data_IF_665593074413
#
_entry.id   IF_665593074413
#
_cell.length_a   1.000
_cell.length_b   1.000
_cell.length_c   1.000
_cell.angle_alpha   90.00
_cell.angle_beta   90.00
_cell.angle_gamma   90.00
#
_symmetry.space_group_name_H-M   'P 1'
#
loop_
_entity.id
_entity.type
_entity.pdbx_description
1 polymer ?
#
# COMPACT_ATOMS: atom_id res chain seq x y z
N UNK A 1 20.53 -12.02 9.30
CA UNK A 1 19.74 -12.76 9.32
C UNK A 1 18.23 -12.34 9.41
N UNK A 2 18.25 -13.12 10.72
CA UNK A 2 17.02 -12.67 11.31
C UNK A 2 16.10 -11.32 11.04
N UNK A 3 16.50 -10.41 11.23
CA UNK A 3 16.02 -9.21 10.98
C UNK A 3 14.97 -9.21 9.21
N UNK A 4 15.81 -10.44 8.20
CA UNK A 4 15.31 -10.38 6.59
C UNK A 4 14.57 -11.04 6.88
N UNK A 5 14.33 -12.16 7.23
CA UNK A 5 13.49 -13.37 7.26
C UNK A 5 12.47 -13.34 8.04
N UNK A 6 12.31 -12.32 9.05
CA UNK A 6 11.14 -11.64 9.60
C UNK A 6 10.03 -10.90 8.87
N UNK A 7 11.30 -9.99 7.72
CA UNK A 7 10.40 -8.81 7.36
C UNK A 7 9.94 -9.80 5.71
N UNK A 8 10.71 -10.49 5.44
CA UNK A 8 10.15 -11.09 4.36
C UNK A 8 8.62 -11.95 4.04
N UNK A 9 8.56 -12.40 5.93
CA UNK A 9 7.46 -13.34 6.33
C UNK A 9 6.20 -12.13 6.70
N UNK A 10 6.55 -11.33 7.08
CA UNK A 10 5.45 -10.29 7.59
C UNK A 10 4.95 -9.52 6.34
N UNK A 11 5.94 -9.23 5.14
CA UNK A 11 5.65 -8.61 4.01
C UNK A 11 5.56 -8.62 2.76
N UNK A 12 5.99 -9.81 2.40
CA UNK A 12 5.87 -11.25 1.73
C UNK A 12 4.90 -12.61 1.38
N UNK A 13 5.79 -12.86 2.16
CA UNK A 13 4.90 -14.09 2.54
C UNK A 13 3.46 -14.39 3.13
N UNK A 14 3.09 -13.46 3.68
CA UNK A 14 1.48 -13.20 4.78
C UNK A 14 1.24 -12.98 3.28
N UNK A 15 1.24 -12.02 2.45
CA UNK A 15 0.48 -11.72 1.12
C UNK A 15 0.33 -12.82 0.02
N UNK A 16 1.17 -13.64 -0.04
CA UNK A 16 1.09 -15.00 -1.01
C UNK A 16 0.16 -15.67 -0.13
N UNK A 17 0.43 -16.20 1.19
CA UNK A 17 -0.01 -16.99 1.84
C UNK A 17 -1.61 -16.45 1.75
N UNK A 18 -2.09 -15.36 1.89
CA UNK A 18 -3.45 -14.87 2.40
C UNK A 18 -4.33 -14.29 1.12
N UNK A 19 -3.34 -14.17 -0.40
CA UNK A 19 -3.75 -14.31 -1.86
C UNK A 19 -3.94 -16.00 -2.07
N UNK A 20 -3.76 -16.80 -1.45
CA UNK A 20 -4.08 -18.02 -2.06
C UNK A 20 -5.25 -18.89 -1.25
N UNK A 21 -5.13 -18.42 0.15
CA UNK A 21 -6.27 -18.61 0.65
C UNK A 21 -7.34 -18.26 0.13
N UNK A 22 -7.70 -16.81 0.13
CA UNK A 22 -8.13 -15.98 -0.29
C UNK A 22 -9.20 -16.78 -2.08
N UNK A 23 -7.89 -17.05 -2.58
CA UNK A 23 -8.51 -17.57 -4.38
C UNK A 23 -8.98 -18.67 -4.08
N UNK A 24 -8.49 -19.59 -3.07
CA UNK A 24 -9.10 -20.57 -2.91
C UNK A 24 -10.58 -20.96 -2.46
N UNK A 25 -10.93 -20.31 -1.21
CA UNK A 25 -12.40 -19.81 -1.00
C UNK A 25 -13.28 -18.77 -2.12
N UNK A 26 -12.72 -18.13 -2.90
CA UNK A 26 -13.10 -17.18 -3.68
C UNK A 26 -13.59 -18.07 -5.08
N UNK A 27 -12.49 -19.43 -5.45
CA UNK A 27 -13.19 -20.00 -6.40
C UNK A 27 -14.26 -20.84 -6.66
N UNK A 28 -14.98 -21.25 -5.09
CA UNK A 28 -15.70 -22.25 -4.39
C UNK A 28 -16.90 -21.14 -4.59
N UNK A 29 -16.90 -20.08 -4.87
CA UNK A 29 -18.12 -18.87 -4.81
C UNK A 29 -18.29 -18.20 -6.16
N UNK A 30 -17.13 -18.73 -7.40
CA UNK A 30 -17.68 -18.04 -8.82
C UNK A 30 -16.96 -17.16 -9.10
N UNK A 31 -16.00 -16.77 -7.99
CA UNK A 31 -14.62 -15.55 -8.24
C UNK A 31 -14.79 -14.60 -6.94
N UNK A 32 -14.20 -13.31 -7.52
CA UNK A 32 -13.58 -12.64 -6.33
C UNK A 32 -12.69 -11.47 -6.70
N UNK A 33 -12.12 -10.59 -5.37
CA UNK A 33 -11.26 -9.39 -5.67
C UNK A 33 -10.45 -9.45 -4.62
N UNK A 34 -9.16 -9.65 -5.27
CA UNK A 34 -7.94 -9.41 -3.88
C UNK A 34 -7.25 -8.28 -3.85
N UNK A 35 -7.02 -7.21 -3.53
CA UNK A 35 -6.32 -5.95 -3.48
C UNK A 35 -5.11 -6.19 -2.21
N UNK A 36 -3.91 -6.01 -3.09
CA UNK A 36 -2.97 -6.68 -2.28
C UNK A 36 -2.30 -4.74 -1.53
N UNK A 37 -1.38 -4.66 -0.10
CA UNK A 37 -1.17 -3.40 -0.31
C UNK A 37 0.42 -3.57 -0.84
N UNK A 38 0.57 -2.87 -1.16
CA UNK A 38 1.89 -2.29 -1.96
C UNK A 38 2.38 -1.37 -1.18
N UNK A 39 3.16 -0.68 -1.82
CA UNK A 39 3.83 1.04 -1.75
C UNK A 39 4.57 2.24 -2.61
N UNK A 40 4.55 3.24 -2.69
CA UNK A 40 5.17 3.86 -3.73
C UNK A 40 6.63 3.55 -3.40
N UNK A 41 7.41 3.02 -2.47
CA UNK A 41 8.76 2.71 -1.65
C UNK A 41 9.18 1.48 -2.78
N UNK A 42 8.04 0.47 -3.14
CA UNK A 42 8.43 -0.85 -4.10
C UNK A 42 8.68 0.05 -5.84
N UNK A 43 8.02 1.55 -5.99
CA UNK A 43 8.34 2.08 -7.44
C UNK A 43 9.50 3.44 -7.31
N UNK A 44 9.68 3.57 -6.04
CA UNK A 44 10.89 5.00 -5.57
C UNK A 44 11.88 4.65 -5.16
N UNK A 45 13.04 4.48 -5.22
CA UNK A 45 13.91 4.99 -3.77
C UNK A 45 14.15 5.79 -2.94
N UNK A 46 14.90 5.82 -2.06
CA UNK A 46 14.49 6.83 -0.66
C UNK A 46 12.76 7.11 -0.02
N UNK A 47 12.24 5.86 -0.35
CA UNK A 47 10.86 6.27 0.21
C UNK A 47 10.80 4.96 1.63
N UNK A 48 11.48 4.25 1.29
CA UNK A 48 11.39 3.35 2.73
C UNK A 48 13.24 2.63 2.70
N UNK A 49 13.31 2.23 3.79
CA UNK A 49 14.73 1.24 3.68
C UNK A 49 14.44 -0.11 2.56
N UNK A 50 16.09 -0.49 1.93
CA UNK A 50 16.25 -1.49 1.06
C UNK A 50 15.32 -2.70 1.40
N UNK A 51 15.26 -2.91 2.52
CA UNK A 51 14.19 -4.23 2.67
C UNK A 51 12.48 -4.35 1.92
N UNK A 52 12.52 -3.15 3.06
CA UNK A 52 10.79 -2.64 2.65
C UNK A 52 10.76 -2.57 0.86
N UNK A 53 12.02 -1.66 0.89
CA UNK A 53 11.48 -1.21 -0.98
C UNK A 53 11.71 -2.44 -1.74
N UNK A 54 12.02 -3.74 -1.65
CA UNK A 54 12.52 -4.29 -2.30
C UNK A 54 10.84 -5.45 -2.34
N UNK A 55 11.12 -6.04 -0.46
CA UNK A 55 9.67 -6.91 -0.58
C UNK A 55 8.20 -5.87 -0.70
N UNK A 56 8.43 -4.70 -1.26
CA UNK A 56 7.17 -3.80 -1.69
C UNK A 56 7.25 -4.00 -3.66
N UNK A 57 8.36 -3.91 -3.58
CA UNK A 57 8.50 -4.25 -5.56
C UNK A 57 7.58 -5.60 -5.66
N UNK A 58 8.10 -6.66 -4.85
CA UNK A 58 7.69 -8.01 -4.87
C UNK A 58 6.39 -8.14 -4.76
N UNK A 59 5.79 -7.33 -3.55
CA UNK A 59 4.34 -7.38 -3.71
C UNK A 59 3.59 -6.97 -4.71
N UNK A 60 4.08 -5.90 -5.45
CA UNK A 60 3.81 -5.45 -6.89
C UNK A 60 3.32 -6.67 -7.43
N UNK A 61 4.93 -6.81 -7.82
CA UNK A 61 5.13 -7.52 -9.03
C UNK A 61 3.93 -9.23 -8.85
N UNK A 62 4.61 -9.81 -7.64
CA UNK A 62 3.48 -10.81 -7.62
C UNK A 62 2.26 -10.77 -7.84
N UNK A 63 1.52 -9.64 -7.45
CA UNK A 63 -0.06 -9.07 -7.86
C UNK A 63 -0.10 -9.59 -9.14
N UNK A 64 0.91 -8.91 -10.20
CA UNK A 64 0.61 -8.99 -11.52
C UNK A 64 1.01 -10.17 -11.88
N UNK A 65 1.79 -11.42 -11.25
CA UNK A 65 1.81 -13.08 -11.83
C UNK A 65 0.35 -13.53 -11.30
N UNK A 66 -0.06 -13.25 -10.07
CA UNK A 66 -1.38 -13.76 -9.55
C UNK A 66 -2.59 -13.67 -10.36
N UNK A 67 -2.57 -12.41 -10.95
CA UNK A 67 -3.86 -11.57 -11.31
C UNK A 67 -3.95 -12.53 -12.59
N UNK A 68 -2.98 -13.25 -13.42
CA UNK A 68 -2.58 -13.92 -14.82
C UNK A 68 -3.31 -15.74 -14.16
N UNK A 69 -2.67 -15.47 -13.50
CA UNK A 69 -3.16 -17.08 -13.14
C UNK A 69 -4.28 -17.39 -12.19
N UNK A 70 -5.12 -16.27 -11.71
CA UNK A 70 -6.47 -16.06 -11.11
C UNK A 70 -7.77 -16.05 -11.91
N UNK A 71 -7.10 -14.91 -12.71
CA UNK A 71 -8.19 -14.73 -14.31
C UNK A 71 -9.20 -15.54 -14.49
N UNK A 72 -8.68 -16.75 -14.60
CA UNK A 72 -9.70 -18.04 -15.24
C UNK A 72 -10.95 -18.52 -14.43
N UNK A 73 -10.33 -18.08 -13.62
CA UNK A 73 -11.13 -18.37 -12.19
C UNK A 73 -12.11 -17.18 -11.68
N UNK A 74 -12.31 -16.14 -12.40
CA UNK A 74 -13.04 -15.38 -12.07
C UNK A 74 -12.45 -14.27 -11.23
N UNK A 75 -11.65 -14.52 -10.83
CA UNK A 75 -10.90 -13.56 -9.55
C UNK A 75 -9.73 -12.53 -10.20
N UNK A 76 -10.36 -11.35 -10.14
CA UNK A 76 -8.97 -10.03 -10.09
C UNK A 76 -7.97 -10.20 -8.92
N UNK A 77 -7.02 -9.29 -9.47
CA UNK A 77 -6.05 -9.56 -8.03
C UNK A 77 -4.99 -7.99 -8.42
N UNK A 78 -5.27 -7.19 -7.85
CA UNK A 78 -4.60 -5.64 -8.28
C UNK A 78 -4.01 -5.27 -6.94
N UNK A 79 -2.72 -4.45 -7.23
CA UNK A 79 -2.02 -3.99 -5.72
C UNK A 79 -2.84 -2.13 -5.37
N UNK A 80 -2.66 -1.66 -4.25
CA UNK A 80 -2.52 -0.64 -4.00
C UNK A 80 -1.35 0.43 -3.87
N UNK A 81 -0.86 1.32 -4.23
CA UNK A 81 0.68 1.87 -3.96
C UNK A 81 0.60 2.71 -2.95
N UNK A 82 0.15 2.92 -1.62
CA UNK A 82 0.23 4.23 -0.84
C UNK A 82 1.05 5.05 -1.26
N UNK A 83 1.30 6.38 -1.15
CA UNK A 83 2.17 7.32 -0.77
C UNK A 83 2.49 7.68 0.89
N UNK A 84 2.70 8.86 0.89
CA UNK A 84 2.71 9.58 2.52
C UNK A 84 1.62 9.55 3.63
N UNK A 85 0.71 8.42 3.34
CA UNK A 85 -0.56 8.70 4.17
C UNK A 85 -0.68 9.22 5.87
N UNK A 86 -0.93 10.14 5.61
CA UNK A 86 -1.23 10.70 7.28
C UNK A 86 -1.93 9.57 8.32
N UNK A 87 -1.53 9.16 9.34
CA UNK A 87 -1.15 7.77 9.97
C UNK A 87 -0.33 7.91 11.11
N UNK A 88 -0.29 7.01 12.41
CA UNK A 88 0.20 7.06 13.11
C UNK A 88 2.24 6.32 12.88
N UNK A 89 1.43 5.77 11.80
CA UNK A 89 3.02 5.35 11.46
C UNK A 89 4.27 6.10 11.47
N UNK A 90 4.08 7.41 10.86
CA UNK A 90 5.31 8.20 10.95
C UNK A 90 6.02 8.50 12.39
N UNK A 91 5.05 8.52 13.48
CA UNK A 91 5.70 8.25 14.51
C UNK A 91 5.27 7.49 16.11
N UNK A 92 5.67 6.57 15.05
CA UNK A 92 6.01 5.32 16.20
C UNK A 92 4.81 4.25 16.08
N UNK A 93 3.60 4.38 15.11
CA UNK A 93 2.71 3.26 15.07
C UNK A 93 1.70 3.58 16.00
N UNK A 94 0.24 2.99 15.97
CA UNK A 94 -0.84 2.54 16.41
C UNK A 94 -0.35 2.26 18.24
N UNK A 95 0.66 1.52 18.42
CA UNK A 95 0.95 1.41 19.78
C UNK A 95 1.62 2.54 20.63
N UNK A 96 2.39 3.53 19.77
CA UNK A 96 2.80 4.87 20.32
C UNK A 96 1.87 5.70 20.55
N UNK A 97 0.51 5.55 19.27
CA UNK A 97 -0.52 6.49 19.78
C UNK A 97 -1.47 6.48 20.75
N UNK A 98 -1.46 5.18 20.64
CA UNK A 98 -2.32 4.89 21.66
C UNK A 98 -1.47 5.26 23.54
N UNK A 99 -0.64 5.60 23.40
CA UNK A 99 0.19 5.71 24.81
C UNK A 99 -0.53 7.16 24.89
N UNK A 100 -0.42 8.18 23.94
CA UNK A 100 -0.50 10.10 23.83
C UNK A 100 -2.28 10.44 24.36
N UNK A 101 -2.09 11.24 24.75
CA UNK A 101 -3.67 12.22 24.59
C UNK A 101 -4.24 12.32 23.35
N UNK A 102 -5.65 12.13 23.34
CA UNK A 102 -6.27 12.80 22.40
C UNK A 102 -5.60 14.13 21.45
N UNK A 103 -5.86 14.76 22.12
CA UNK A 103 -4.94 16.03 21.87
C UNK A 103 -3.66 16.47 21.29
N UNK A 104 -2.85 15.68 21.84
CA UNK A 104 -1.47 15.21 21.91
C UNK A 104 -1.68 14.30 20.30
N UNK A 105 -2.21 13.55 20.24
CA UNK A 105 -2.33 12.67 18.74
C UNK A 105 -3.02 13.80 18.05
N UNK A 106 -3.72 13.96 17.63
CA UNK A 106 -4.90 15.49 17.04
C UNK A 106 -3.05 16.59 16.57
N UNK A 107 -3.06 17.02 17.66
CA UNK A 107 -1.66 17.97 17.27
C UNK A 107 -0.11 17.41 16.36
N UNK A 108 0.16 15.98 16.55
CA UNK A 108 0.78 15.16 16.08
C UNK A 108 0.73 14.96 14.93
N UNK A 109 -0.84 14.63 14.23
CA UNK A 109 -1.43 14.52 13.06
C UNK A 109 -1.56 15.42 12.27
N UNK A 110 -1.68 16.70 12.62
CA UNK A 110 -1.86 18.27 11.79
C UNK A 110 -0.49 18.14 11.63
N UNK A 111 0.16 18.26 12.17
CA UNK A 111 1.95 18.80 12.03
C UNK A 111 2.21 18.06 10.56
N UNK A 112 1.85 16.44 11.36
CA UNK A 112 2.82 15.54 10.20
C UNK A 112 1.30 16.05 8.65
N UNK A 113 0.42 15.84 8.37
CA UNK A 113 -0.39 16.69 7.43
C UNK A 113 0.40 17.41 6.74
N UNK A 114 0.99 18.86 7.31
CA UNK A 114 1.45 20.08 7.23
C UNK A 114 2.61 20.13 6.43
N UNK A 115 3.52 19.04 7.20
CA UNK A 115 4.59 18.21 6.56
C UNK A 115 4.44 17.25 5.21
N UNK A 116 3.60 16.55 5.10
CA UNK A 116 3.22 15.59 4.21
C UNK A 116 2.50 16.32 3.07
N UNK A 117 2.27 17.38 3.24
CA UNK A 117 1.29 18.58 1.85
C UNK A 117 2.39 18.89 1.31
N UNK A 118 3.95 19.39 1.57
CA UNK A 118 5.14 20.13 0.78
C UNK A 118 5.95 18.76 0.48
N UNK A 119 5.58 17.66 0.27
CA UNK A 119 6.21 16.58 -0.60
C UNK A 119 5.28 16.02 -1.33
N UNK A 120 4.04 16.25 -1.87
CA UNK A 120 3.19 16.16 -2.92
C UNK A 120 2.97 16.92 -3.76
N UNK A 121 3.13 16.88 -5.26
CA UNK A 121 2.58 17.76 -6.16
C UNK A 121 1.42 18.13 -6.08
N UNK A 122 0.29 17.89 -5.19
CA UNK A 122 -0.93 18.01 -5.27
C UNK A 122 -1.08 18.93 -4.41
N UNK A 123 -0.19 19.48 -3.18
CA UNK A 123 -0.11 20.30 -2.16
C UNK A 123 -0.70 20.22 -1.41
N UNK A 124 -1.43 18.67 -0.55
CA UNK A 124 -2.27 18.07 0.13
C UNK A 124 -1.85 16.81 0.52
N UNK A 125 -2.05 16.57 2.20
CA UNK A 125 -1.54 14.99 2.44
C UNK A 125 -2.42 14.21 2.25
N UNK A 126 -2.17 12.60 1.67
CA UNK A 126 -2.90 11.77 1.52
C UNK A 126 -3.40 11.08 3.33
N UNK A 127 -4.99 11.19 2.97
CA UNK A 127 -5.31 10.56 4.11
C UNK A 127 -5.52 9.17 3.72
N UNK A 128 -6.48 8.11 5.32
CA UNK A 128 -6.98 6.72 5.11
C UNK A 128 -7.68 6.80 3.93
N UNK A 129 -8.68 7.99 3.74
CA UNK A 129 -10.18 7.61 3.06
C UNK A 129 -9.41 7.72 1.83
N UNK A 130 -8.51 8.50 1.28
CA UNK A 130 -8.04 8.30 0.01
C UNK A 130 -7.72 6.88 -0.74
N UNK A 131 -7.57 6.28 0.38
CA UNK A 131 -6.79 4.94 -0.14
C UNK A 131 -8.30 3.54 0.19
N UNK A 132 -8.61 4.12 0.50
CA UNK A 132 -10.14 3.42 1.08
C UNK A 132 -11.22 3.68 0.06
N UNK A 133 -11.03 4.66 -0.73
CA UNK A 133 -11.82 5.24 -1.89
C UNK A 133 -11.25 4.53 -3.33
N UNK A 134 -9.90 4.51 -3.34
CA UNK A 134 -8.97 3.96 -4.48
C UNK A 134 -9.21 2.22 -4.29
N UNK A 135 -9.05 1.59 -3.23
CA UNK A 135 -9.89 0.22 -2.98
C UNK A 135 -10.71 -0.20 -3.12
N UNK A 136 -12.09 0.73 -2.92
CA UNK A 136 -13.23 0.31 -3.11
C UNK A 136 -13.42 0.64 -4.85
N UNK A 137 -13.12 1.68 -5.40
CA UNK A 137 -13.33 1.60 -6.75
C UNK A 137 -12.57 0.26 -7.49
N UNK A 138 -11.45 -0.44 -7.18
CA UNK A 138 -10.97 -1.53 -7.61
C UNK A 138 -12.04 -2.36 -7.07
N UNK A 139 -12.38 -2.47 -5.93
CA UNK A 139 -13.39 -3.79 -5.46
C UNK A 139 -14.57 -4.21 -6.09
N UNK A 140 -15.37 -2.69 -6.81
CA UNK A 140 -16.62 -2.71 -6.95
C UNK A 140 -16.84 -2.83 -8.15
N UNK A 141 -17.82 -2.88 -9.11
CA UNK A 141 -17.98 -3.18 -10.48
C UNK A 141 -17.62 -1.95 -11.16
N UNK A 142 -16.94 -1.14 -10.86
CA UNK A 142 -16.54 0.21 -11.48
C UNK A 142 -14.86 -0.44 -11.95
N UNK A 143 -14.38 -1.14 -10.94
CA UNK A 143 -13.08 -1.93 -11.05
C UNK A 143 -13.33 -2.63 -12.22
N UNK A 144 -14.55 -3.63 -12.89
CA UNK A 144 -14.71 -4.63 -12.85
C UNK A 144 -13.45 -5.58 -14.44
N UNK A 145 -13.14 -4.61 -14.61
CA UNK A 145 -12.18 -4.65 -15.92
C UNK A 145 -10.89 -4.49 -15.70
N UNK A 146 -10.16 -3.97 -14.34
CA UNK A 146 -8.73 -3.96 -14.17
C UNK A 146 -8.54 -5.05 -12.94
N UNK A 147 -7.09 -5.90 -14.07
CA UNK A 147 -6.75 -7.09 -12.87
C UNK A 147 -5.78 -7.01 -13.22
N UNK A 148 -4.29 -7.35 -12.52
CA UNK A 148 -2.95 -6.96 -12.44
C UNK A 148 -2.33 -5.88 -12.69
N UNK A 149 -3.19 -4.57 -12.14
CA UNK A 149 -2.89 -3.34 -12.04
C UNK A 149 -2.14 -3.38 -10.41
N UNK A 150 -1.31 -2.25 -10.31
CA UNK A 150 -0.83 -1.52 -9.19
C UNK A 150 -0.77 -0.31 -9.43
N UNK A 151 -1.91 0.17 -8.74
CA UNK A 151 -2.88 1.77 -8.30
C UNK A 151 -2.24 2.82 -7.49
N UNK A 152 -1.02 3.63 -7.83
CA UNK A 152 -0.30 4.59 -6.65
C UNK A 152 -1.77 5.55 -6.74
N UNK A 153 -1.40 5.86 -5.33
CA UNK A 153 -2.19 6.52 -4.17
C UNK A 153 -1.33 7.34 -3.56
N UNK A 154 -0.97 8.60 -4.31
CA UNK A 154 0.38 9.49 -3.83
C UNK A 154 0.41 11.17 -4.31
N UNK A 155 -0.74 11.59 -4.45
CA UNK A 155 -0.40 13.15 -4.77
C UNK A 155 0.30 13.14 -6.01
N UNK A 156 0.73 12.23 -6.32
CA UNK A 156 2.10 12.76 -7.56
C UNK A 156 3.61 12.32 -7.29
N UNK A 157 3.42 12.35 -5.69
CA UNK A 157 5.09 12.38 -5.36
C UNK A 157 5.81 11.01 -5.70
N UNK A 158 5.87 10.21 -6.65
CA UNK A 158 6.91 9.24 -7.29
C UNK A 158 7.29 10.14 -8.54
N UNK A 159 6.73 10.81 -9.04
CA UNK A 159 6.83 11.81 -10.41
C UNK A 159 7.45 13.08 -9.92
N UNK A 160 8.05 13.38 -8.67
CA UNK A 160 8.93 14.58 -7.89
C UNK A 160 10.37 14.06 -8.84
N UNK A 161 11.01 14.85 -9.17
CA UNK A 161 12.08 15.32 -8.91
C UNK A 161 12.69 15.52 -7.51
N UNK A 162 13.51 14.26 -7.07
CA UNK A 162 14.79 14.73 -6.01
C UNK A 162 15.47 15.60 -6.22
N UNK A 163 15.91 16.60 -6.07
CA UNK A 163 16.84 17.67 -6.52
C UNK A 163 18.38 16.86 -5.10
N UNK A 164 18.99 16.04 -5.49
CA UNK A 164 19.91 15.99 -4.42
C UNK A 164 20.42 16.64 -3.28
N UNK A 165 19.65 17.45 -2.08
CA UNK A 165 20.04 18.63 -1.15
C UNK A 165 21.80 18.03 -1.27
N UNK A 166 22.28 18.76 -1.53
CA UNK A 166 24.10 18.76 -1.66
C UNK A 166 24.42 18.72 0.08
#
# INVERSE_FOLDING_TARGET
QEMIGAGCHLLLSSVMLGTRFAAEAMAETGGGVIINNASIAGHRFRQGDILYSTLKAAVAHFTRLAAVELGPKAIRVNAISPGAIATPIFYGGSERANTLSAEDNAAKLEKLKGNLAKAAPLGVSGEPIDIAEAVLYLAADSGRFVTGHDLVVDGGRIMMFNEMSG
#
